data_IF_049461860173
#
_entry.id   IF_049461860173
#
_cell.length_a   1.000
_cell.length_b   1.000
_cell.length_c   1.000
_cell.angle_alpha   90.00
_cell.angle_beta   90.00
_cell.angle_gamma   90.00
#
_symmetry.space_group_name_H-M   'P 1'
#
loop_
_entity.id
_entity.type
_entity.pdbx_description
1 polymer ?
#
# COMPACT_ATOMS: atom_id res chain seq x y z
N UNK A 1 18.07 -15.47 7.45
CA UNK A 1 17.85 -15.68 5.98
C UNK A 1 18.79 -16.88 5.64
N UNK A 2 19.10 -17.43 4.84
CA UNK A 2 20.14 -18.03 3.75
C UNK A 2 19.99 -17.03 2.66
N UNK A 3 21.18 -16.53 1.72
CA UNK A 3 21.31 -15.81 1.00
C UNK A 3 21.36 -16.55 -1.08
N UNK A 4 20.67 -16.09 -1.80
CA UNK A 4 20.26 -16.71 -3.29
C UNK A 4 21.59 -15.91 -3.74
N UNK A 5 22.37 -16.77 -4.83
CA UNK A 5 23.22 -16.21 -5.40
C UNK A 5 23.58 -16.43 -6.99
N UNK A 6 24.08 -16.03 -7.85
CA UNK A 6 24.32 -16.80 -9.19
C UNK A 6 25.35 -17.65 -9.12
N UNK A 7 25.64 -18.39 -10.46
CA UNK A 7 26.94 -19.47 -10.04
C UNK A 7 28.38 -18.49 -10.01
N UNK A 8 28.40 -17.50 -10.14
CA UNK A 8 29.59 -16.42 -9.86
C UNK A 8 29.62 -16.05 -8.34
N UNK A 9 28.77 -16.15 -7.59
CA UNK A 9 28.53 -15.39 -6.34
C UNK A 9 28.07 -14.03 -6.31
N UNK A 10 27.50 -13.91 -7.46
CA UNK A 10 26.78 -12.43 -7.13
C UNK A 10 25.53 -12.34 -6.41
N UNK A 11 24.88 -11.46 -5.79
CA UNK A 11 23.80 -11.87 -5.17
C UNK A 11 22.39 -11.65 -5.75
N UNK A 12 21.57 -12.21 -5.59
CA UNK A 12 20.09 -11.84 -6.37
C UNK A 12 19.10 -12.03 -5.26
N UNK A 13 19.48 -12.54 -3.85
CA UNK A 13 18.52 -12.48 -2.61
C UNK A 13 19.35 -11.99 -1.28
N UNK A 14 19.32 -11.14 -0.61
CA UNK A 14 20.27 -10.88 0.38
C UNK A 14 19.58 -10.18 1.53
N UNK A 15 20.28 -10.31 2.86
CA UNK A 15 19.39 -9.71 3.94
C UNK A 15 20.16 -8.40 4.19
N UNK A 16 19.40 -6.96 4.41
CA UNK A 16 20.04 -6.13 5.14
C UNK A 16 19.42 -5.87 6.40
N UNK A 17 20.58 -5.17 7.37
CA UNK A 17 19.78 -5.11 8.88
C UNK A 17 19.40 -3.93 8.68
N UNK A 18 18.46 -4.04 9.38
CA UNK A 18 17.53 -2.78 9.35
C UNK A 18 16.71 -2.78 10.83
N UNK A 19 16.47 -1.28 11.29
CA UNK A 19 16.38 -0.94 12.90
C UNK A 19 14.82 -1.03 12.89
N UNK A 20 13.96 -0.82 13.74
CA UNK A 20 12.34 -1.30 13.23
C UNK A 20 11.97 -0.77 14.75
N UNK A 21 11.45 -0.13 14.62
CA UNK A 21 10.40 1.00 15.86
C UNK A 21 9.32 -0.09 16.70
N UNK A 22 9.27 -0.70 17.92
CA UNK A 22 8.76 -2.00 18.25
C UNK A 22 8.38 -0.98 20.03
N UNK A 23 6.80 -1.31 20.24
CA UNK A 23 6.50 -1.29 21.58
C UNK A 23 6.05 -2.92 22.17
N UNK A 24 6.13 -2.36 23.25
CA UNK A 24 5.75 -3.54 24.31
C UNK A 24 4.72 -3.10 25.88
N UNK A 25 3.69 -3.95 25.66
CA UNK A 25 2.69 -3.93 26.61
C UNK A 25 3.52 -3.82 28.23
N UNK A 26 3.55 -2.20 28.73
CA UNK A 26 3.95 -2.55 29.82
C UNK A 26 2.71 -2.44 31.23
N UNK A 27 2.89 -3.32 32.30
CA UNK A 27 1.68 -2.83 32.51
C UNK A 27 1.67 -1.73 33.90
N UNK A 28 2.47 -0.59 33.60
CA UNK A 28 2.32 0.55 33.86
C UNK A 28 0.99 1.38 33.41
N UNK A 29 1.12 0.94 31.78
CA UNK A 29 0.42 2.18 31.11
C UNK A 29 -1.60 1.65 31.35
N UNK A 30 -1.81 -0.09 31.93
CA UNK A 30 -2.86 -0.62 32.28
C UNK A 30 -3.92 0.04 33.29
N UNK A 31 -3.16 1.46 34.20
CA UNK A 31 -3.50 1.51 34.96
C UNK A 31 -3.97 2.82 34.82
N UNK A 32 -3.46 3.55 33.86
CA UNK A 32 -3.90 4.95 33.07
C UNK A 32 -3.77 5.08 31.68
N UNK A 33 -4.60 4.68 31.40
CA UNK A 33 -5.27 4.25 29.93
C UNK A 33 -4.88 5.54 29.11
N UNK A 34 -5.44 7.05 29.94
CA UNK A 34 -5.22 8.25 29.19
C UNK A 34 -3.17 8.67 28.73
N UNK A 35 -2.62 8.35 29.86
CA UNK A 35 -1.08 8.43 29.21
C UNK A 35 -0.32 7.53 28.43
N UNK A 36 -1.03 6.65 28.31
CA UNK A 36 -0.71 5.81 26.88
C UNK A 36 -1.12 6.12 25.40
N UNK A 37 -2.50 6.87 25.81
CA UNK A 37 -1.99 7.20 24.05
C UNK A 37 -1.65 8.68 23.93
N UNK A 38 -1.48 9.36 24.85
CA UNK A 38 -0.64 10.50 24.92
C UNK A 38 0.80 10.42 24.53
N UNK A 39 1.31 9.03 25.15
CA UNK A 39 2.90 8.50 24.87
C UNK A 39 2.78 8.06 23.41
N UNK A 40 1.72 7.47 22.87
CA UNK A 40 1.40 7.41 21.81
C UNK A 40 1.39 8.50 20.50
N UNK A 41 0.59 9.57 21.01
CA UNK A 41 0.79 10.56 20.42
C UNK A 41 2.13 11.66 20.02
N UNK A 42 2.93 11.36 21.05
CA UNK A 42 3.76 11.64 21.06
C UNK A 42 5.17 11.45 20.28
N UNK A 43 4.86 9.96 20.28
CA UNK A 43 5.90 8.96 18.98
C UNK A 43 5.34 9.11 17.77
N UNK A 44 4.16 9.50 17.40
CA UNK A 44 3.93 9.67 16.17
C UNK A 44 3.84 11.25 15.72
N UNK A 45 3.80 11.97 16.68
CA UNK A 45 4.75 13.70 16.12
C UNK A 45 6.19 13.12 15.62
N UNK A 46 7.04 12.49 16.79
CA UNK A 46 8.62 12.39 16.02
C UNK A 46 8.30 11.11 15.40
N UNK A 47 8.05 10.47 14.76
CA UNK A 47 7.42 9.50 13.59
C UNK A 47 7.11 10.05 12.40
N UNK A 48 6.46 11.24 12.73
CA UNK A 48 6.26 12.05 11.33
C UNK A 48 7.20 12.53 11.11
N UNK A 49 7.82 13.32 11.97
CA UNK A 49 8.76 14.32 12.22
C UNK A 49 9.91 13.62 11.18
N UNK A 50 10.41 12.73 11.13
CA UNK A 50 11.11 12.39 10.71
C UNK A 50 10.75 11.18 9.21
N UNK A 51 9.67 11.73 8.59
CA UNK A 51 8.98 10.76 7.20
C UNK A 51 9.01 9.32 7.61
N UNK A 52 8.97 8.66 8.90
CA UNK A 52 8.91 7.24 9.34
C UNK A 52 6.92 6.92 9.16
N UNK A 53 6.86 5.49 8.53
CA UNK A 53 5.85 5.61 8.41
C UNK A 53 5.30 4.24 10.00
N UNK A 54 4.31 4.51 9.99
CA UNK A 54 3.43 3.68 11.07
C UNK A 54 2.47 2.40 10.69
N UNK A 55 2.71 1.31 11.49
CA UNK A 55 2.10 0.29 10.46
C UNK A 55 0.49 0.27 10.44
N UNK A 56 -0.27 -0.27 8.89
CA UNK A 56 -1.56 -0.16 8.86
C UNK A 56 -2.22 -1.65 9.33
N UNK A 57 -2.47 -1.56 10.09
CA UNK A 57 -3.18 -2.89 10.71
C UNK A 57 -4.89 -2.52 10.47
N UNK A 58 -5.54 -1.98 10.41
CA UNK A 58 -7.37 -1.74 9.94
C UNK A 58 -7.12 -1.19 8.78
N UNK A 59 -8.01 -2.15 8.46
CA UNK A 59 -8.98 -1.65 7.56
C UNK A 59 -9.77 -0.61 6.84
N UNK A 60 -9.45 0.28 7.44
CA UNK A 60 -9.81 1.63 7.12
C UNK A 60 -8.63 2.85 6.82
N UNK A 61 -9.28 3.67 6.18
CA UNK A 61 -8.33 5.07 5.70
C UNK A 61 -9.11 6.68 6.11
N UNK A 62 -8.68 7.35 6.06
CA UNK A 62 -9.26 8.50 5.76
C UNK A 62 -9.51 9.17 4.28
N UNK A 63 -10.71 8.98 3.88
CA UNK A 63 -11.27 10.14 2.39
C UNK A 63 -10.80 10.87 2.07
N UNK A 64 -10.99 11.51 0.89
CA UNK A 64 -10.81 12.91 0.28
C UNK A 64 -11.87 14.08 0.83
N UNK A 65 -12.96 13.50 1.80
CA UNK A 65 -13.65 14.38 2.35
C UNK A 65 -13.05 14.41 3.88
N UNK A 66 -11.81 13.71 4.20
CA UNK A 66 -11.51 13.50 5.82
C UNK A 66 -12.65 12.52 6.58
N UNK A 67 -13.14 11.68 6.54
CA UNK A 67 -14.09 10.57 6.76
C UNK A 67 -13.03 9.43 6.86
N UNK A 68 -13.64 8.68 8.21
CA UNK A 68 -13.25 7.30 7.93
C UNK A 68 -13.89 6.39 7.21
N UNK A 69 -12.85 5.74 5.97
CA UNK A 69 -13.40 4.78 5.07
C UNK A 69 -13.22 3.50 5.75
N UNK A 70 -13.35 2.53 4.75
CA UNK A 70 -13.29 0.99 4.42
C UNK A 70 -12.06 0.82 3.43
N UNK A 71 -11.26 0.49 3.71
CA UNK A 71 -10.15 0.16 2.74
C UNK A 71 -9.99 -1.46 3.03
N UNK A 72 -9.66 -2.14 1.94
CA UNK A 72 -9.33 -3.91 1.82
C UNK A 72 -10.44 -4.33 1.45
N UNK A 73 -10.06 -5.89 1.75
CA UNK A 73 -11.35 -7.09 1.66
C UNK A 73 -12.24 -6.97 2.58
N UNK A 74 -12.98 -7.21 2.03
CA UNK A 74 -14.61 -7.74 3.10
C UNK A 74 -14.22 -8.43 3.94
N UNK A 75 -13.53 -9.48 4.32
CA UNK A 75 -13.30 -10.39 5.08
C UNK A 75 -12.26 -9.82 6.53
N UNK A 76 -11.56 -8.80 5.94
CA UNK A 76 -10.97 -7.59 6.78
C UNK A 76 -11.73 -6.82 8.26
N UNK A 77 -12.41 -6.61 7.28
CA UNK A 77 -13.59 -5.74 7.78
C UNK A 77 -14.57 -6.41 8.28
N UNK A 78 -14.95 -7.20 7.71
CA UNK A 78 -16.04 -8.22 9.06
C UNK A 78 -14.99 -8.72 10.40
N UNK A 79 -13.60 -9.16 10.04
CA UNK A 79 -12.90 -9.25 11.47
C UNK A 79 -12.73 -8.29 12.19
N UNK A 80 -12.74 -6.86 11.71
CA UNK A 80 -12.46 -5.30 12.32
C UNK A 80 -13.64 -5.65 13.22
N UNK A 81 -15.26 -5.39 12.52
CA UNK A 81 -16.13 -5.61 13.31
C UNK A 81 -16.64 -6.69 14.79
N UNK A 82 -16.07 -7.75 14.08
CA UNK A 82 -16.13 -8.75 15.43
C UNK A 82 -15.20 -8.74 16.41
N UNK A 83 -14.59 -7.81 16.13
CA UNK A 83 -13.02 -7.49 17.28
C UNK A 83 -13.67 -6.12 17.98
N UNK A 84 -14.32 -5.45 17.61
CA UNK A 84 -14.74 -4.21 18.07
C UNK A 84 -15.91 -4.48 18.90
N UNK A 85 -16.76 -5.40 18.37
CA UNK A 85 -18.41 -5.34 18.77
C UNK A 85 -18.55 -6.78 19.56
N UNK A 86 -17.90 -7.55 19.32
CA UNK A 86 -17.80 -9.10 20.21
C UNK A 86 -18.70 -10.04 19.31
N UNK A 87 -19.07 -11.20 19.38
CA UNK A 87 -19.66 -12.30 18.78
C UNK A 87 -21.08 -12.17 19.51
N UNK A 88 -20.93 -12.00 21.23
CA UNK A 88 -22.22 -11.82 21.92
C UNK A 88 -23.08 -10.51 21.39
N UNK A 89 -22.42 -9.53 21.31
CA UNK A 89 -23.14 -8.30 20.50
C UNK A 89 -23.51 -8.43 19.18
N UNK A 90 -23.08 -8.69 18.09
CA UNK A 90 -23.35 -9.87 17.31
C UNK A 90 -24.89 -10.07 17.13
N UNK A 91 -24.88 -11.29 18.08
CA UNK A 91 -25.62 -12.39 17.84
C UNK A 91 -26.93 -11.86 18.58
N UNK A 92 -26.69 -10.61 19.85
CA UNK A 92 -27.99 -10.04 20.10
C UNK A 92 -28.87 -8.91 18.98
N UNK A 93 -27.86 -8.35 18.63
CA UNK A 93 -28.58 -7.12 17.25
C UNK A 93 -28.91 -8.19 16.57
N UNK A 94 -28.72 -9.02 15.91
CA UNK A 94 -28.76 -10.01 14.99
C UNK A 94 -30.58 -10.62 15.23
N UNK A 95 -31.02 -10.91 16.43
CA UNK A 95 -31.97 -10.86 16.82
C UNK A 95 -32.97 -10.30 17.29
N UNK A 96 -32.60 -8.69 17.21
CA UNK A 96 -33.46 -7.41 17.02
C UNK A 96 -33.57 -7.26 15.48
N UNK A 97 -33.05 -7.89 15.17
CA UNK A 97 -32.91 -8.09 13.12
C UNK A 97 -32.19 -6.56 12.44
N UNK A 98 -31.26 -6.14 13.40
CA UNK A 98 -30.02 -5.57 13.08
C UNK A 98 -28.50 -6.16 12.75
N UNK A 99 -28.08 -5.84 11.79
CA UNK A 99 -27.13 -6.42 11.06
C UNK A 99 -25.71 -5.37 11.18
N UNK A 100 -24.96 -5.51 11.99
CA UNK A 100 -23.79 -5.03 12.89
C UNK A 100 -22.93 -4.79 11.43
N UNK A 101 -22.94 -5.70 10.61
CA UNK A 101 -21.94 -5.49 9.72
C UNK A 101 -22.39 -4.59 8.51
N UNK A 102 -23.41 -4.40 8.51
CA UNK A 102 -23.43 -2.48 7.71
C UNK A 102 -23.38 -1.42 8.64
N UNK A 103 -22.48 -1.24 9.73
CA UNK A 103 -22.16 -0.27 10.29
C UNK A 103 -21.06 0.39 9.19
N UNK A 104 -20.97 1.59 9.22
CA UNK A 104 -19.78 2.05 8.45
C UNK A 104 -18.50 2.64 9.06
N UNK A 105 -17.72 2.85 8.74
CA UNK A 105 -16.40 2.91 8.97
C UNK A 105 -16.46 4.24 10.43
N UNK A 106 -17.41 4.99 9.94
CA UNK A 106 -16.83 5.82 11.37
C UNK A 106 -17.69 5.02 12.40
N UNK A 107 -18.78 4.72 12.50
CA UNK A 107 -19.47 4.52 13.65
C UNK A 107 -18.72 3.43 14.15
N UNK A 108 -18.19 2.44 13.27
CA UNK A 108 -16.80 1.47 13.89
C UNK A 108 -16.03 1.94 14.89
N UNK A 109 -15.01 2.94 14.04
CA UNK A 109 -13.76 3.78 14.44
C UNK A 109 -14.36 4.84 16.06
N UNK A 110 -15.69 5.43 15.86
CA UNK A 110 -15.88 6.03 17.38
C UNK A 110 -16.08 4.75 18.14
N UNK A 111 -16.65 3.96 17.94
CA UNK A 111 -16.71 2.74 19.11
C UNK A 111 -15.41 2.24 19.26
N UNK A 112 -14.34 1.93 18.48
CA UNK A 112 -13.02 1.66 18.80
C UNK A 112 -12.33 2.40 19.55
N UNK A 113 -12.48 3.68 19.45
CA UNK A 113 -12.10 4.46 20.03
C UNK A 113 -12.29 4.81 21.65
N UNK A 114 -13.54 4.99 21.54
CA UNK A 114 -14.19 5.17 23.26
C UNK A 114 -14.68 4.19 23.85
N UNK A 115 -14.95 2.65 23.43
CA UNK A 115 -14.83 1.75 24.46
C UNK A 115 -13.71 0.79 24.72
N UNK A 116 -13.22 0.56 23.19
CA UNK A 116 -11.69 -0.30 23.53
C UNK A 116 -10.58 0.49 23.65
N UNK A 117 -10.32 1.49 23.28
CA UNK A 117 -9.05 2.23 23.62
C UNK A 117 -9.34 3.44 24.72
N UNK A 118 -10.38 3.63 25.61
CA UNK A 118 -11.03 4.65 26.19
C UNK A 118 -10.41 6.32 25.58
N UNK A 119 -10.33 6.26 24.81
CA UNK A 119 -10.32 7.63 24.30
C UNK A 119 -10.89 8.88 25.42
N UNK A 120 -10.21 9.78 26.15
CA UNK A 120 -10.67 10.56 27.39
C UNK A 120 -11.44 11.75 26.73
N UNK A 121 -12.79 11.81 27.49
CA UNK A 121 -13.38 13.18 26.93
C UNK A 121 -12.52 14.76 26.56
N UNK A 122 -11.62 14.54 27.06
CA UNK A 122 -10.27 15.82 26.38
C UNK A 122 -10.47 15.30 24.89
N UNK A 123 -10.58 14.05 24.30
CA UNK A 123 -10.13 13.28 22.85
C UNK A 123 -11.47 13.68 21.85
N UNK A 124 -12.41 13.50 23.40
CA UNK A 124 -13.59 13.43 22.49
C UNK A 124 -14.45 14.51 21.56
N UNK A 125 -13.87 15.78 22.38
CA UNK A 125 -14.27 17.18 21.18
C UNK A 125 -12.90 17.42 20.48
N UNK A 126 -13.45 16.43 19.04
CA UNK A 126 -12.28 17.03 17.74
C UNK A 126 -11.37 17.74 17.85
N UNK A 127 -11.26 19.08 18.60
CA UNK A 127 -10.40 19.91 18.66
C UNK A 127 -9.24 19.53 19.28
N UNK A 128 -8.51 18.34 19.56
CA UNK A 128 -7.54 18.10 20.26
C UNK A 128 -6.78 17.42 19.64
N UNK A 129 -6.85 16.32 18.85
CA UNK A 129 -6.44 15.23 18.24
C UNK A 129 -6.87 15.35 16.40
N UNK A 130 -6.42 15.49 15.37
CA UNK A 130 -6.75 15.19 14.05
C UNK A 130 -7.06 13.59 13.84
N UNK A 131 -8.02 13.18 13.29
CA UNK A 131 -8.19 12.12 12.83
C UNK A 131 -7.19 11.26 12.15
N UNK A 132 -6.21 11.71 11.36
CA UNK A 132 -4.64 11.09 11.13
C UNK A 132 -4.21 10.28 12.08
N UNK A 133 -4.14 11.22 13.75
CA UNK A 133 -3.47 10.94 14.42
C UNK A 133 -3.94 10.19 15.87
N UNK A 134 -5.71 9.88 15.27
CA UNK A 134 -6.46 9.20 15.91
C UNK A 134 -6.88 7.81 15.09
N UNK A 135 -6.47 7.23 13.48
CA UNK A 135 -6.38 5.91 12.90
C UNK A 135 -4.83 5.75 13.71
N UNK A 136 -3.92 6.54 13.55
CA UNK A 136 -2.61 5.95 14.15
C UNK A 136 -2.69 5.13 15.28
N UNK A 137 -2.89 6.25 16.22
CA UNK A 137 -3.01 5.41 18.16
C UNK A 137 -3.69 4.52 17.35
N UNK A 138 -5.26 3.84 16.85
CA UNK A 138 -5.73 2.96 16.58
C UNK A 138 -4.94 1.84 16.15
N UNK A 139 -4.29 1.91 15.15
CA UNK A 139 -3.32 1.33 14.58
C UNK A 139 -2.37 0.44 15.38
N UNK A 140 -1.82 1.54 15.84
CA UNK A 140 -0.73 0.69 17.29
C UNK A 140 -1.50 -0.23 17.83
N UNK A 141 -2.48 0.43 18.04
CA UNK A 141 -3.38 -0.24 19.89
C UNK A 141 -3.95 -1.77 19.17
N UNK A 142 -4.19 -1.55 17.42
CA UNK A 142 -4.86 -2.79 16.92
C UNK A 142 -3.93 -3.91 16.93
N UNK A 143 -2.65 -3.51 16.44
CA UNK A 143 -1.43 -4.34 16.45
C UNK A 143 -0.45 -4.92 17.28
N UNK A 144 -0.80 -4.08 18.52
CA UNK A 144 -0.46 -4.66 19.92
C UNK A 144 -1.89 -5.84 20.44
N UNK A 145 -2.50 -5.29 20.04
CA UNK A 145 -3.75 -6.53 20.36
C UNK A 145 -3.65 -7.68 19.97
N UNK A 146 -3.23 -8.26 18.98
CA UNK A 146 -3.00 -8.90 17.81
C UNK A 146 -2.06 -9.69 18.41
N UNK A 147 -1.16 -8.97 19.40
CA UNK A 147 0.15 -10.16 20.44
C UNK A 147 -0.28 -10.05 21.56
N UNK A 148 -1.46 -9.82 22.31
CA UNK A 148 -2.24 -10.10 23.61
C UNK A 148 -1.45 -10.91 24.36
N UNK A 149 -1.88 -12.17 23.66
CA UNK A 149 -1.32 -13.37 24.38
C UNK A 149 -0.19 -13.62 24.80
N UNK A 150 0.90 -12.50 24.63
CA UNK A 150 1.96 -12.64 24.11
C UNK A 150 2.91 -11.38 24.98
N UNK A 151 2.23 -11.18 25.90
CA UNK A 151 2.46 -9.63 26.26
C UNK A 151 3.93 -9.64 26.30
N UNK A 152 4.88 -10.17 26.56
CA UNK A 152 6.82 -10.28 26.24
C UNK A 152 6.84 -9.97 25.47
N UNK A 153 6.23 -10.22 24.09
CA UNK A 153 6.75 -9.91 22.80
C UNK A 153 6.80 -7.99 22.63
N UNK A 154 7.71 -7.96 22.13
CA UNK A 154 7.20 -6.44 21.27
C UNK A 154 6.63 -6.44 20.19
N UNK A 155 5.56 -5.52 19.99
CA UNK A 155 5.14 -5.40 18.98
C UNK A 155 5.26 -4.51 17.86
N UNK A 156 5.95 -4.47 16.20
CA UNK A 156 6.62 -4.01 15.51
C UNK A 156 5.61 -2.77 15.09
N UNK A 157 6.43 -1.44 14.78
CA UNK A 157 5.00 -0.45 14.73
C UNK A 157 5.50 0.72 13.69
N UNK A 158 6.81 0.61 13.23
CA UNK A 158 7.64 1.18 12.47
C UNK A 158 8.62 0.39 11.71
N UNK A 159 8.82 -0.09 10.37
CA UNK A 159 9.56 -0.79 9.83
C UNK A 159 10.58 0.10 9.25
N UNK A 160 12.22 -0.07 9.23
CA UNK A 160 13.15 0.46 8.40
C UNK A 160 13.78 1.75 8.96
N UNK A 161 13.10 2.05 10.13
CA UNK A 161 13.83 3.68 11.05
C UNK A 161 14.96 4.33 10.51
N UNK A 162 15.09 5.55 9.79
CA UNK A 162 16.65 6.20 9.54
C UNK A 162 16.80 6.37 10.62
N UNK A 163 18.15 6.24 10.60
CA UNK A 163 19.14 7.13 11.53
C UNK A 163 19.20 8.01 12.69
N UNK A 164 18.25 8.77 11.94
CA UNK A 164 17.85 10.20 12.11
C UNK A 164 16.58 9.86 13.38
N UNK A 165 15.79 9.43 12.85
CA UNK A 165 14.52 8.77 13.74
C UNK A 165 15.06 8.30 14.87
N UNK A 166 16.00 7.27 15.02
CA UNK A 166 16.36 6.38 15.94
C UNK A 166 17.40 6.79 16.83
N UNK A 167 17.82 8.25 16.23
CA UNK A 167 18.65 8.84 16.86
C UNK A 167 17.47 9.77 18.11
N UNK A 168 16.12 10.50 17.50
CA UNK A 168 15.30 11.06 18.01
C UNK A 168 14.78 10.11 19.21
N UNK A 169 14.40 8.88 18.90
CA UNK A 169 13.49 7.74 19.64
C UNK A 169 14.59 8.03 21.08
N UNK A 170 15.96 7.48 20.56
CA UNK A 170 16.94 7.30 21.90
C UNK A 170 17.09 8.66 22.80
N UNK A 171 17.05 9.77 21.97
CA UNK A 171 16.96 11.23 22.78
C UNK A 171 15.38 11.34 23.81
N UNK A 172 14.31 10.63 23.52
CA UNK A 172 12.74 10.81 23.89
C UNK A 172 12.90 9.28 24.95
N UNK A 173 13.32 8.42 24.95
CA UNK A 173 13.54 7.51 25.37
C UNK A 173 12.70 7.20 27.03
N UNK A 174 12.91 8.45 27.99
CA UNK A 174 12.73 9.17 28.69
C UNK A 174 10.78 8.82 29.20
N UNK A 175 10.65 9.64 28.17
CA UNK A 175 8.97 9.82 27.63
C UNK A 175 8.15 9.03 26.82
N UNK A 176 9.08 7.85 26.24
CA UNK A 176 8.63 7.16 25.68
C UNK A 176 8.78 5.50 26.69
N UNK A 177 8.19 5.53 27.27
CA UNK A 177 8.03 3.74 28.26
C UNK A 177 8.12 2.90 27.36
N UNK A 178 8.48 2.01 26.69
CA UNK A 178 8.25 0.19 26.27
C UNK A 178 7.94 0.72 24.62
N UNK A 179 8.72 1.71 24.38
CA UNK A 179 8.72 1.87 23.14
C UNK A 179 10.69 1.64 22.82
N UNK A 180 10.85 0.57 22.20
CA UNK A 180 12.44 0.44 21.54
C UNK A 180 12.58 0.15 20.42
N UNK A 181 14.46 0.08 20.22
CA UNK A 181 14.62 -0.01 18.69
C UNK A 181 15.50 -1.06 18.62
N UNK A 182 14.38 -2.05 17.53
CA UNK A 182 15.11 -3.41 17.71
C UNK A 182 15.45 -3.46 16.18
N UNK A 183 17.07 -4.48 16.58
CA UNK A 183 17.44 -4.80 14.70
C UNK A 183 16.80 -5.88 14.55
N UNK A 184 16.37 -5.67 13.07
CA UNK A 184 15.68 -6.33 12.15
C UNK A 184 16.69 -6.55 11.12
N UNK A 185 16.17 -7.43 9.95
CA UNK A 185 16.82 -7.78 8.83
C UNK A 185 15.80 -7.63 7.61
N UNK A 186 15.57 -6.67 6.65
CA UNK A 186 14.72 -6.98 5.68
C UNK A 186 15.42 -7.50 4.49
N UNK A 187 14.66 -8.17 3.22
CA UNK A 187 14.91 -8.76 2.53
C UNK A 187 15.34 -8.32 1.27
N UNK A 188 16.33 -8.42 0.56
CA UNK A 188 16.63 -7.48 -1.03
C UNK A 188 17.03 -8.13 -1.80
N UNK A 189 16.33 -7.53 -2.97
CA UNK A 189 16.66 -7.90 -4.41
C UNK A 189 17.31 -6.92 -5.14
N UNK A 190 18.52 -6.99 -5.44
CA UNK A 190 19.12 -5.65 -5.78
C UNK A 190 19.09 -5.23 -7.42
N UNK A 191 18.81 -6.74 -7.96
CA UNK A 191 18.70 -6.60 -9.36
C UNK A 191 16.97 -7.23 -9.46
N UNK A 192 16.43 -7.72 -8.63
CA UNK A 192 15.03 -7.85 -9.05
C UNK A 192 13.98 -7.66 -9.85
N UNK A 193 14.06 -6.67 -10.81
CA UNK A 193 13.46 -6.45 -12.06
C UNK A 193 13.67 -7.55 -12.92
N UNK A 194 15.07 -7.70 -13.24
CA UNK A 194 15.96 -9.06 -14.00
C UNK A 194 15.54 -10.29 -13.73
N UNK A 195 14.73 -10.65 -12.66
CA UNK A 195 15.21 -12.14 -11.70
C UNK A 195 13.61 -12.29 -10.99
N UNK A 196 12.80 -11.41 -10.90
CA UNK A 196 11.29 -11.47 -10.13
C UNK A 196 10.82 -12.64 -10.80
N UNK A 197 10.57 -13.10 -11.83
CA UNK A 197 9.58 -14.35 -12.26
C UNK A 197 10.62 -15.72 -11.59
N UNK A 198 11.92 -15.43 -11.21
CA UNK A 198 12.52 -16.78 -10.72
C UNK A 198 12.95 -16.56 -9.30
N UNK A 199 12.96 -15.69 -8.57
CA UNK A 199 13.19 -15.95 -7.10
C UNK A 199 12.15 -15.75 -6.27
N UNK A 200 11.26 -15.04 -6.93
CA UNK A 200 9.91 -14.88 -5.85
C UNK A 200 10.02 -13.45 -4.93
N UNK A 201 9.41 -13.65 -3.96
CA UNK A 201 9.41 -12.96 -2.83
C UNK A 201 9.23 -13.51 -1.68
N UNK A 202 9.42 -12.86 -0.42
CA UNK A 202 8.76 -13.18 1.11
C UNK A 202 7.58 -12.10 1.06
N UNK A 203 7.62 -13.11 2.41
CA UNK A 203 5.77 -12.28 2.90
C UNK A 203 5.23 -12.92 4.11
N UNK A 204 3.94 -12.59 5.12
CA UNK A 204 4.08 -13.18 6.04
C UNK A 204 2.78 -14.37 5.28
N UNK A 205 2.63 -15.45 6.17
CA UNK A 205 1.54 -16.80 5.81
C UNK A 205 0.92 -16.67 5.93
N UNK A 206 -0.34 -17.22 4.91
CA UNK A 206 -1.56 -17.23 4.89
C UNK A 206 -2.07 -18.28 5.97
N UNK A 207 -3.08 -18.22 6.28
CA UNK A 207 -3.59 -19.37 7.06
C UNK A 207 -3.57 -20.79 6.51
N UNK A 208 -3.37 -20.89 5.41
CA UNK A 208 -3.60 -22.46 4.70
C UNK A 208 -1.85 -22.49 4.39
N UNK A 209 -0.75 -21.46 4.08
CA UNK A 209 0.38 -21.89 4.08
C UNK A 209 0.81 -22.25 5.27
N UNK A 210 0.93 -21.38 6.40
CA UNK A 210 1.02 -21.74 7.63
C UNK A 210 0.79 -22.92 8.78
N UNK A 211 -0.76 -23.39 7.81
CA UNK A 211 -0.90 -24.99 8.49
C UNK A 211 0.30 -26.17 7.70
N UNK A 212 0.33 -25.39 6.56
CA UNK A 212 1.45 -26.42 5.71
C UNK A 212 2.72 -26.47 6.16
N UNK A 213 3.38 -25.34 6.38
CA UNK A 213 4.67 -24.85 7.53
C UNK A 213 4.92 -25.48 8.56
N UNK A 214 3.61 -25.41 9.45
CA UNK A 214 3.78 -26.11 10.58
C UNK A 214 3.65 -27.80 10.49
N UNK A 215 2.92 -28.12 9.59
CA UNK A 215 3.39 -29.82 9.19
C UNK A 215 4.94 -30.57 9.34
N UNK A 216 5.67 -29.32 8.89
CA UNK A 216 7.20 -29.93 8.77
C UNK A 216 7.73 -28.90 9.83
N UNK A 217 7.17 -27.57 9.99
CA UNK A 217 8.23 -27.24 11.51
C UNK A 217 6.98 -26.60 12.41
N UNK A 218 6.78 -26.86 13.27
CA UNK A 218 5.74 -26.38 14.32
C UNK A 218 6.15 -24.91 14.73
N UNK A 219 7.34 -24.60 14.32
CA UNK A 219 7.89 -23.38 15.39
C UNK A 219 7.95 -21.95 14.18
N UNK A 220 7.02 -22.37 13.24
CA UNK A 220 6.09 -21.32 12.59
C UNK A 220 5.39 -20.58 12.79
N UNK A 221 5.56 -19.21 12.78
CA UNK A 221 4.36 -18.14 13.52
C UNK A 221 3.75 -17.64 12.10
N UNK A 222 2.10 -16.92 12.67
CA UNK A 222 1.63 -16.29 11.43
C UNK A 222 2.63 -14.97 11.09
N UNK A 223 3.50 -14.36 11.72
CA UNK A 223 4.06 -13.40 11.71
C UNK A 223 5.85 -13.56 11.49
N UNK A 224 5.80 -14.68 10.78
CA UNK A 224 7.07 -14.87 10.05
C UNK A 224 6.91 -14.48 8.50
N UNK A 225 8.04 -14.42 8.20
CA UNK A 225 8.50 -13.64 6.91
C UNK A 225 9.08 -15.06 6.09
N UNK A 226 8.13 -15.74 5.09
CA UNK A 226 8.50 -16.69 4.81
C UNK A 226 8.33 -16.59 2.95
N UNK A 227 8.94 -17.27 2.11
CA UNK A 227 8.98 -17.24 0.80
C UNK A 227 7.22 -17.46 0.37
N UNK A 228 6.96 -16.94 -0.59
CA UNK A 228 5.65 -16.68 -1.44
C UNK A 228 5.46 -17.20 -2.55
N UNK A 229 6.46 -16.85 -2.76
CA UNK A 229 6.64 -17.95 -4.70
C UNK A 229 8.09 -17.76 -5.50
N UNK A 230 8.36 -18.47 -6.45
CA UNK A 230 9.93 -19.04 -7.00
C UNK A 230 10.35 -19.62 -6.27
N UNK A 231 11.51 -19.24 -6.15
CA UNK A 231 12.58 -19.67 -5.28
C UNK A 231 12.54 -19.73 -3.60
N UNK A 232 12.06 -18.33 -3.43
CA UNK A 232 11.87 -18.32 -2.05
C UNK A 232 11.36 -19.24 -1.56
N UNK A 233 10.21 -19.47 -1.95
CA UNK A 233 9.30 -20.71 -1.80
C UNK A 233 9.71 -22.08 -2.07
N UNK A 234 9.78 -22.15 -2.70
CA UNK A 234 10.73 -23.84 -2.76
C UNK A 234 11.65 -24.32 -2.27
N UNK A 235 13.02 -23.19 -1.92
CA UNK A 235 13.45 -23.14 -0.96
C UNK A 235 13.58 -22.62 0.25
N UNK A 236 12.38 -22.65 0.56
CA UNK A 236 12.25 -22.17 2.14
C UNK A 236 12.63 -22.74 3.28
N UNK A 237 12.65 -24.08 3.17
CA UNK A 237 13.07 -25.14 4.63
C UNK A 237 14.96 -24.91 4.52
N UNK A 238 15.26 -24.12 3.86
CA UNK A 238 16.88 -24.48 3.00
C UNK A 238 17.13 -22.85 3.75
N UNK A 239 16.32 -22.41 3.29
CA UNK A 239 16.83 -20.08 3.38
C UNK A 239 16.31 -19.98 4.86
N UNK A 240 15.25 -20.44 5.50
CA UNK A 240 15.09 -20.09 6.90
C UNK A 240 15.62 -20.10 8.20
N UNK A 241 16.48 -21.17 8.21
CA UNK A 241 17.57 -21.24 9.15
C UNK A 241 16.68 -21.69 10.11
N UNK A 242 16.96 -21.70 11.55
CA UNK A 242 16.37 -22.08 12.81
C UNK A 242 16.24 -20.96 13.85
N UNK A 243 15.05 -20.58 14.32
CA UNK A 243 15.06 -19.66 15.11
C UNK A 243 15.58 -19.58 16.78
N UNK A 244 15.98 -18.70 17.44
CA UNK A 244 16.46 -18.65 18.38
C UNK A 244 15.45 -18.97 19.37
N UNK A 245 15.65 -19.25 20.95
CA UNK A 245 14.40 -19.96 21.56
C UNK A 245 14.92 -19.57 22.86
N UNK A 246 14.49 -18.09 23.71
CA UNK A 246 14.66 -17.94 24.88
C UNK A 246 13.70 -18.94 26.05
N UNK A 247 13.96 -18.94 26.77
CA UNK A 247 13.59 -19.97 28.06
C UNK A 247 13.44 -18.87 29.21
N UNK A 248 12.27 -18.20 29.69
CA UNK A 248 12.33 -16.76 30.82
C UNK A 248 11.27 -17.07 31.86
N UNK A 249 11.36 -16.69 32.80
CA UNK A 249 10.70 -16.34 33.77
C UNK A 249 10.21 -15.31 33.73
N UNK A 250 8.31 -15.49 33.80
CA UNK A 250 7.68 -14.29 33.34
C UNK A 250 6.88 -14.48 35.10
N UNK A 251 6.62 -12.81 35.69
CA UNK A 251 5.86 -12.43 36.90
C UNK A 251 4.24 -12.89 36.06
N UNK A 252 3.68 -12.57 37.36
CA UNK A 252 2.07 -12.49 37.19
C UNK A 252 1.37 -11.33 35.89
N UNK A 253 2.43 -10.54 35.59
CA UNK A 253 1.75 -9.44 34.63
C UNK A 253 2.59 -9.68 33.38
N UNK A 254 3.13 -10.75 32.98
CA UNK A 254 3.68 -11.47 32.19
C UNK A 254 5.41 -10.57 31.96
N UNK A 255 5.58 -9.58 32.92
CA UNK A 255 7.18 -9.18 32.63
C UNK A 255 8.17 -10.10 32.75
N UNK A 256 9.38 -10.34 32.12
CA UNK A 256 10.62 -11.11 32.18
C UNK A 256 10.96 -10.77 33.58
N UNK A 257 11.41 -11.75 33.87
CA UNK A 257 12.68 -11.68 35.72
C UNK A 257 13.43 -11.99 35.21
N UNK A 258 13.73 -13.10 34.44
CA UNK A 258 14.81 -13.96 34.59
C UNK A 258 14.93 -14.84 32.98
N UNK A 259 16.22 -15.13 32.32
CA UNK A 259 16.24 -16.14 31.27
C UNK A 259 17.07 -16.54 31.54
N UNK A 260 16.44 -18.20 31.79
CA UNK A 260 17.01 -19.48 31.80
C UNK A 260 17.89 -20.20 31.28
N UNK A 261 17.24 -20.44 29.93
CA UNK A 261 18.00 -20.36 28.79
C UNK A 261 18.06 -19.83 27.76
N UNK A 262 19.12 -19.51 26.66
CA UNK A 262 18.87 -18.70 25.45
C UNK A 262 19.80 -19.77 24.85
N UNK A 263 18.86 -20.10 23.07
CA UNK A 263 19.27 -20.77 22.14
C UNK A 263 19.41 -19.44 21.20
N UNK A 264 20.58 -19.53 20.36
CA UNK A 264 20.68 -18.49 19.37
C UNK A 264 20.26 -18.87 18.09
N UNK A 265 19.51 -18.07 17.34
CA UNK A 265 19.16 -18.06 15.64
C UNK A 265 20.13 -18.77 15.16
N UNK A 266 20.08 -19.61 14.40
CA UNK A 266 21.17 -20.09 13.07
C UNK A 266 20.22 -19.64 11.92
N UNK A 267 21.51 -19.16 11.09
CA UNK A 267 21.50 -18.64 9.83
C UNK A 267 20.83 -19.49 8.86
N UNK A 268 19.90 -20.00 8.04
CA UNK A 268 19.65 -20.28 7.46
C UNK A 268 20.96 -20.73 5.62
N UNK A 269 20.44 -21.91 4.91
CA UNK A 269 21.62 -22.37 4.09
C UNK A 269 21.38 -21.11 2.90
N UNK A 270 22.96 -20.81 2.45
CA UNK A 270 23.06 -20.15 1.18
C UNK A 270 22.71 -20.76 -0.35
N UNK A 271 21.68 -20.62 -0.81
CA UNK A 271 21.58 -21.23 -2.30
C UNK A 271 22.20 -20.54 -3.32
N UNK A 272 22.94 -21.65 -4.17
CA UNK A 272 23.51 -21.33 -5.59
C UNK A 272 22.75 -21.99 -6.56
N UNK A 273 22.44 -20.78 -7.40
CA UNK A 273 21.90 -20.78 -8.91
C UNK A 273 22.78 -21.34 -9.94
N UNK A 274 22.45 -21.87 -11.12
CA UNK A 274 23.35 -22.26 -12.03
C UNK A 274 22.75 -20.73 -13.37
N UNK A 275 22.32 -20.07 -13.00
CA UNK A 275 21.81 -18.96 -13.55
C UNK A 275 23.40 -17.88 -13.56
N UNK A 276 23.69 -17.14 -14.59
CA UNK A 276 24.89 -16.08 -14.78
C UNK A 276 23.91 -14.89 -15.26
N UNK A 277 24.40 -13.96 -14.14
CA UNK A 277 23.42 -12.53 -13.85
C UNK A 277 24.17 -11.94 -14.79
N UNK A 278 24.93 -11.77 -15.09
CA UNK A 278 25.25 -10.75 -16.56
C UNK A 278 24.74 -10.95 -17.57
N UNK A 279 24.25 -12.47 -18.16
CA UNK A 279 24.08 -13.01 -19.25
C UNK A 279 22.47 -12.96 -19.07
N UNK A 280 22.03 -12.57 -17.71
CA UNK A 280 20.23 -12.51 -17.61
C UNK A 280 19.87 -11.52 -17.95
N UNK A 281 20.64 -10.48 -17.46
CA UNK A 281 20.13 -8.87 -17.27
C UNK A 281 20.82 -8.40 -18.44
N UNK A 282 22.24 -8.93 -19.71
CA UNK A 282 22.09 -8.92 -21.20
C UNK A 282 20.54 -9.28 -22.06
N UNK A 283 20.17 -10.18 -21.40
CA UNK A 283 19.07 -10.94 -22.06
C UNK A 283 17.86 -10.06 -22.14
N UNK A 284 17.32 -9.67 -21.12
CA UNK A 284 16.43 -8.99 -20.61
C UNK A 284 16.32 -7.48 -21.64
N UNK A 285 18.05 -7.08 -21.56
CA UNK A 285 17.38 -5.65 -22.45
C UNK A 285 17.55 -6.24 -23.96
N UNK A 286 17.77 -7.25 -24.27
CA UNK A 286 17.67 -7.26 -25.62
C UNK A 286 16.39 -7.70 -25.87
N UNK A 287 15.63 -8.58 -25.45
CA UNK A 287 13.80 -8.82 -24.81
C UNK A 287 13.31 -7.27 -25.07
N UNK A 288 13.75 -6.52 -24.34
CA UNK A 288 12.98 -5.23 -24.46
C UNK A 288 13.04 -4.44 -25.52
N UNK A 289 14.50 -4.55 -26.00
CA UNK A 289 14.64 -3.57 -27.13
C UNK A 289 13.66 -4.19 -28.25
N UNK A 290 13.79 -5.51 -27.95
CA UNK A 290 13.29 -5.97 -29.52
C UNK A 290 11.67 -6.07 -29.25
N UNK A 291 11.03 -6.00 -28.16
CA UNK A 291 9.66 -5.48 -27.87
C UNK A 291 9.35 -4.47 -27.75
N UNK A 292 10.37 -3.40 -28.00
CA UNK A 292 9.95 -2.14 -28.10
C UNK A 292 10.08 -1.88 -29.98
N UNK A 293 10.58 -2.45 -30.38
CA UNK A 293 11.22 -2.35 -31.63
C UNK A 293 9.80 -2.61 -32.72
N UNK A 294 9.06 -3.96 -32.07
CA UNK A 294 8.04 -4.75 -32.70
C UNK A 294 6.79 -3.71 -32.44
N UNK A 295 6.58 -3.35 -30.80
CA UNK A 295 5.37 -2.50 -31.11
C UNK A 295 5.79 -0.99 -31.42
N UNK A 296 6.70 -0.13 -32.02
CA UNK A 296 7.06 0.70 -32.21
C UNK A 296 6.71 0.22 -33.77
N UNK A 297 7.23 -0.58 -34.36
CA UNK A 297 6.91 -0.69 -35.91
C UNK A 297 4.98 -1.44 -36.21
N UNK A 298 4.39 -1.58 -35.27
CA UNK A 298 3.07 -1.86 -34.73
C UNK A 298 2.39 -0.37 -34.92
N UNK A 299 3.05 0.15 -34.15
CA UNK A 299 2.02 1.10 -33.60
C UNK A 299 0.89 1.92 -35.21
N UNK A 300 -0.02 2.81 -35.25
CA UNK A 300 -1.14 3.29 -36.00
C UNK A 300 -1.49 4.00 -35.85
N UNK A 301 -1.56 5.57 -36.23
CA UNK A 301 -2.68 6.68 -35.85
C UNK A 301 -4.39 6.38 -36.23
N UNK A 302 -4.11 5.55 -37.08
CA UNK A 302 -5.67 4.98 -37.53
C UNK A 302 -6.14 4.08 -36.43
N UNK A 303 -7.65 3.91 -36.33
CA UNK A 303 -8.17 3.00 -35.52
C UNK A 303 -8.22 1.15 -36.28
N UNK A 304 -7.39 0.69 -35.38
CA UNK A 304 -7.19 -0.57 -36.14
C UNK A 304 -7.89 -1.78 -35.57
N UNK A 305 -8.95 -2.64 -36.00
CA UNK A 305 -9.98 -3.88 -35.52
C UNK A 305 -9.46 -4.80 -35.88
N UNK A 306 -9.13 -5.72 -35.10
CA UNK A 306 -8.21 -6.77 -35.75
C UNK A 306 -9.48 -8.01 -35.88
N UNK A 307 -9.88 -8.89 -36.93
CA UNK A 307 -10.81 -10.03 -36.84
C UNK A 307 -10.33 -11.32 -36.97
N UNK A 308 -10.77 -12.17 -37.09
CA UNK A 308 -10.27 -14.14 -36.84
C UNK A 308 -9.23 -14.32 -38.51
N UNK A 309 -9.58 -13.29 -39.26
CA UNK A 309 -8.82 -13.40 -40.54
C UNK A 309 -7.39 -12.65 -40.32
N UNK A 310 -6.79 -11.68 -39.67
CA UNK A 310 -5.98 -10.79 -39.34
C UNK A 310 -4.74 -11.12 -39.32
N UNK A 311 -3.89 -11.53 -40.34
CA UNK A 311 -2.81 -12.29 -39.88
C UNK A 311 -1.92 -11.66 -38.93
N UNK A 312 -0.85 -12.18 -38.22
CA UNK A 312 0.12 -11.46 -36.95
C UNK A 312 0.66 -10.72 -37.90
N UNK A 313 1.11 -11.07 -39.11
CA UNK A 313 1.76 -9.87 -40.00
C UNK A 313 1.33 -8.39 -39.85
N UNK A 314 -0.02 -8.39 -40.46
CA UNK A 314 -1.12 -7.40 -40.83
C UNK A 314 -1.80 -6.41 -39.55
N UNK A 315 -0.93 -7.40 -38.34
CA UNK A 315 -2.16 -6.63 -36.66
C UNK A 315 -1.43 -5.31 -36.44
N UNK A 316 -2.04 -4.76 -36.24
CA UNK A 316 -1.91 -2.89 -35.67
C UNK A 316 -2.11 -2.40 -34.56
N UNK A 317 -1.66 -1.85 -33.97
CA UNK A 317 -2.04 -0.90 -32.81
C UNK A 317 -2.12 0.20 -32.84
N UNK A 318 -3.73 0.63 -32.44
CA UNK A 318 -3.72 2.37 -32.55
C UNK A 318 -3.36 2.81 -31.73
N UNK A 319 -2.76 4.15 -31.68
CA UNK A 319 -1.95 4.95 -30.41
C UNK A 319 -2.91 5.09 -29.65
N UNK A 320 -3.97 5.16 -29.49
CA UNK A 320 -5.61 5.26 -29.22
C UNK A 320 -5.45 4.00 -27.98
N UNK A 321 -5.55 2.95 -28.13
CA UNK A 321 -5.20 1.80 -27.58
C UNK A 321 -4.73 2.05 -26.70
N UNK A 322 -3.10 2.04 -26.73
CA UNK A 322 -1.89 2.46 -25.92
C UNK A 322 -2.34 3.44 -24.69
N UNK A 323 -2.62 4.52 -25.21
CA UNK A 323 -3.42 5.57 -24.09
C UNK A 323 -4.50 4.82 -23.50
N UNK A 324 -5.34 3.80 -23.87
CA UNK A 324 -6.15 3.46 -22.53
C UNK A 324 -5.74 2.65 -21.76
N UNK A 325 -4.66 1.28 -22.22
CA UNK A 325 -4.00 0.58 -21.47
C UNK A 325 -3.14 1.66 -20.22
N UNK A 326 -2.41 2.33 -20.59
CA UNK A 326 -1.68 3.45 -19.93
C UNK A 326 -2.77 4.19 -18.80
N UNK A 327 -3.73 4.27 -19.30
CA UNK A 327 -4.91 4.93 -17.91
C UNK A 327 -5.15 4.01 -17.37
N UNK A 328 -5.63 2.89 -17.61
CA UNK A 328 -6.54 1.15 -16.90
C UNK A 328 -5.19 0.71 -16.15
N UNK A 329 -3.98 0.80 -16.38
CA UNK A 329 -2.97 0.43 -15.63
C UNK A 329 -2.27 1.11 -14.69
N UNK A 330 -3.12 2.60 -14.60
CA UNK A 330 -2.30 3.76 -13.91
C UNK A 330 -1.06 3.78 -13.93
N UNK A 331 -0.82 4.05 -15.30
CA UNK A 331 0.50 4.53 -15.68
C UNK A 331 0.29 6.22 -15.89
N UNK A 332 -0.92 6.50 -16.36
CA UNK A 332 -1.00 7.77 -16.81
C UNK A 332 -2.36 7.89 -15.24
N UNK A 333 -2.38 8.81 -14.62
CA UNK A 333 -3.19 9.23 -13.67
C UNK A 333 -3.85 10.52 -14.18
N UNK A 334 -5.18 10.92 -14.41
CA UNK A 334 -5.37 12.13 -14.52
C UNK A 334 -5.21 13.44 -13.78
N UNK A 335 -5.45 12.44 -12.79
CA UNK A 335 -5.29 13.36 -11.39
C UNK A 335 -4.51 13.94 -10.82
N UNK A 336 -3.17 13.41 -11.51
CA UNK A 336 -2.12 13.65 -10.87
C UNK A 336 -1.30 14.39 -12.11
N UNK A 337 -2.06 14.30 -13.21
CA UNK A 337 -1.52 15.64 -14.36
C UNK A 337 -1.23 16.60 -13.98
N UNK A 338 -1.72 17.41 -13.31
CA UNK A 338 -1.31 19.10 -12.85
C UNK A 338 -0.64 18.80 -11.46
N UNK A 339 0.09 18.05 -10.95
CA UNK A 339 0.55 17.91 -9.51
C UNK A 339 1.61 18.03 -9.64
N UNK A 340 2.64 18.16 -8.53
CA UNK A 340 3.81 18.55 -8.33
C UNK A 340 4.83 17.55 -8.56
N UNK A 341 3.91 16.40 -8.24
CA UNK A 341 4.53 14.89 -8.03
C UNK A 341 4.24 13.94 -9.59
N UNK A 342 3.32 14.94 -10.47
CA UNK A 342 3.40 14.42 -11.65
C UNK A 342 4.15 13.47 -12.42
N UNK A 343 4.40 12.64 -12.99
CA UNK A 343 5.56 12.12 -14.02
C UNK A 343 6.07 13.25 -15.07
N UNK A 344 7.05 13.08 -16.01
CA UNK A 344 7.54 13.70 -17.25
C UNK A 344 6.54 13.33 -17.93
N UNK A 345 5.77 12.00 -18.29
CA UNK A 345 4.79 11.73 -19.27
C UNK A 345 3.73 12.38 -18.83
N UNK A 346 3.12 12.30 -17.66
CA UNK A 346 1.77 13.36 -17.55
C UNK A 346 2.20 14.66 -17.84
N UNK A 347 3.02 15.45 -17.31
CA UNK A 347 3.54 16.72 -18.02
C UNK A 347 3.13 17.09 -19.23
N UNK A 348 4.01 16.14 -20.38
CA UNK A 348 3.92 16.34 -21.72
C UNK A 348 2.27 16.28 -22.10
N UNK A 349 1.88 15.24 -21.90
CA UNK A 349 0.42 14.84 -21.85
C UNK A 349 -0.44 16.27 -21.60
N UNK A 350 -0.25 16.66 -20.51
CA UNK A 350 -1.00 17.46 -20.34
C UNK A 350 -0.98 19.33 -21.10
N UNK A 351 0.65 19.36 -21.46
CA UNK A 351 0.89 20.40 -22.18
C UNK A 351 0.32 19.99 -23.20
N UNK A 352 0.59 18.95 -24.25
CA UNK A 352 -0.14 19.12 -25.20
C UNK A 352 -1.55 19.19 -25.61
N UNK A 353 -1.98 18.18 -24.55
CA UNK A 353 -3.67 18.82 -24.16
C UNK A 353 -4.26 20.02 -23.97
N UNK A 354 -4.08 21.02 -22.99
CA UNK A 354 -3.74 22.40 -23.11
C UNK A 354 -3.13 23.16 -24.62
N UNK A 355 -2.48 22.99 -24.95
CA UNK A 355 -2.26 23.44 -26.13
C UNK A 355 -3.02 23.17 -27.20
N UNK A 356 -3.75 22.05 -27.87
CA UNK A 356 -5.14 21.56 -28.88
C UNK A 356 -5.81 22.12 -27.85
N UNK A 357 -6.46 21.82 -26.61
CA UNK A 357 -7.60 22.71 -26.19
C UNK A 357 -7.56 24.18 -26.81
N UNK A 358 -6.15 24.98 -26.34
CA UNK A 358 -6.34 26.03 -26.66
C UNK A 358 -6.54 26.72 -28.34
N UNK A 359 -6.29 25.70 -29.04
CA UNK A 359 -6.12 25.81 -30.67
C UNK A 359 -7.63 25.52 -31.06
N UNK A 360 -7.97 24.67 -30.63
CA UNK A 360 -9.41 23.97 -30.92
C UNK A 360 -10.43 25.12 -30.28
N UNK A 361 -10.86 25.34 -29.53
CA UNK A 361 -10.91 27.02 -28.39
C UNK A 361 -11.46 28.24 -29.61
N UNK A 362 -9.99 28.73 -29.89
CA UNK A 362 -9.51 29.50 -30.76
C UNK A 362 -10.27 29.30 -32.26
N UNK A 363 -10.21 27.89 -32.64
CA UNK A 363 -10.70 27.72 -33.95
C UNK A 363 -12.49 27.83 -33.57
N UNK A 364 -13.06 27.27 -32.61
CA UNK A 364 -14.50 27.47 -32.04
C UNK A 364 -14.78 28.83 -32.15
N UNK A 365 -13.68 29.73 -31.93
CA UNK A 365 -14.38 31.02 -31.72
C UNK A 365 -14.23 32.14 -32.87
N UNK A 366 -13.27 31.82 -33.91
CA UNK A 366 -12.96 31.89 -35.00
C UNK A 366 -14.29 31.74 -35.90
N UNK A 367 -14.71 30.41 -35.86
CA UNK A 367 -15.64 30.09 -36.52
C UNK A 367 -17.64 30.51 -36.23
N UNK A 368 -17.24 31.02 -34.76
CA UNK A 368 -18.78 31.92 -34.43
C UNK A 368 -18.73 33.05 -34.50
N UNK A 369 -19.10 33.71 -35.70
CA UNK A 369 -18.93 34.96 -36.47
C UNK A 369 -20.82 35.00 -36.87
N UNK A 370 -20.93 36.17 -36.61
CA UNK A 370 -22.44 36.46 -36.59
C UNK A 370 -23.16 36.34 -38.37
N UNK A 371 -23.74 35.18 -38.13
CA UNK A 371 -24.39 34.62 -39.77
C UNK A 371 -23.84 33.20 -40.29
N UNK A 372 -22.97 32.88 -38.98
CA UNK A 372 -21.84 31.50 -40.23
C UNK A 372 -22.99 30.46 -39.57
N UNK A 373 -23.17 29.25 -40.52
CA UNK A 373 -24.01 28.22 -40.09
C UNK A 373 -23.04 27.37 -39.85
N UNK A 374 -23.06 27.33 -38.31
CA UNK A 374 -21.68 26.58 -37.73
C UNK A 374 -21.42 25.10 -37.79
N UNK A 375 -22.30 24.47 -38.65
CA UNK A 375 -22.73 22.94 -38.89
C UNK A 375 -22.35 22.30 -40.07
N UNK A 376 -22.05 23.40 -40.49
CA UNK A 376 -20.92 22.82 -42.09
C UNK A 376 -19.71 22.46 -42.42
N UNK A 377 -18.97 23.08 -41.41
CA UNK A 377 -17.49 23.28 -41.90
C UNK A 377 -16.78 22.28 -40.35
N UNK A 378 -17.11 22.24 -39.36
CA UNK A 378 -16.39 21.52 -38.46
C UNK A 378 -15.96 20.25 -38.63
N UNK A 379 -15.11 19.57 -38.59
CA UNK A 379 -14.40 18.27 -38.76
C UNK A 379 -14.80 17.41 -37.94
N UNK A 380 -15.43 16.24 -39.00
CA UNK A 380 -15.57 15.19 -37.42
C UNK A 380 -15.40 14.95 -36.58
N UNK A 381 -13.94 15.12 -36.08
CA UNK A 381 -13.51 14.94 -34.61
C UNK A 381 -14.00 16.45 -33.79
N UNK A 382 -14.05 17.71 -34.31
CA UNK A 382 -14.89 18.62 -33.36
C UNK A 382 -16.32 18.51 -33.48
N UNK A 383 -17.12 17.69 -34.66
CA UNK A 383 -18.78 17.28 -34.07
C UNK A 383 -18.65 16.25 -32.63
N UNK A 384 -17.48 15.24 -32.79
CA UNK A 384 -17.46 14.31 -31.75
C UNK A 384 -17.37 15.04 -30.31
N UNK A 385 -16.15 16.17 -30.06
CA UNK A 385 -15.72 16.60 -29.10
C UNK A 385 -17.05 17.53 -28.63
N UNK A 386 -17.76 18.34 -29.28
CA UNK A 386 -19.29 19.04 -28.75
C UNK A 386 -20.05 17.74 -28.36
N UNK A 387 -20.16 16.33 -29.19
CA UNK A 387 -20.94 15.30 -28.42
C UNK A 387 -20.88 14.92 -27.27
N UNK A 388 -19.44 14.41 -27.07
CA UNK A 388 -18.90 13.88 -25.98
C UNK A 388 -19.36 14.96 -24.63
N UNK A 389 -18.80 16.20 -24.50
CA UNK A 389 -18.63 17.14 -23.97
C UNK A 389 -19.92 17.69 -23.36
N UNK A 390 -21.38 16.55 -23.72
CA UNK A 390 -23.06 17.11 -23.07
C UNK A 390 -23.31 18.17 -23.02
N UNK A 391 -22.23 18.98 -23.71
CA UNK A 391 -23.06 20.36 -23.98
C UNK A 391 -24.08 20.35 -24.73
N UNK A 392 -24.97 20.91 -23.96
CA UNK A 392 -26.63 21.08 -24.49
C UNK A 392 -27.03 22.18 -25.49
N UNK A 393 -26.62 22.20 -26.92
CA UNK A 393 -26.74 23.47 -27.78
C UNK A 393 -28.37 24.11 -27.89
N UNK A 394 -28.82 23.41 -27.03
CA UNK A 394 -30.48 23.54 -27.01
C UNK A 394 -30.49 24.68 -25.13
N UNK A 395 -29.70 24.06 -24.61
CA UNK A 395 -29.60 25.04 -22.70
C UNK A 395 -29.81 26.35 -23.14
N UNK A 396 -30.68 27.25 -22.68
CA UNK A 396 -30.93 28.57 -22.53
C UNK A 396 -30.18 29.48 -21.98
N UNK A 397 -29.24 28.80 -21.08
CA UNK A 397 -27.86 29.64 -20.64
C UNK A 397 -26.78 29.50 -21.78
N UNK A 398 -26.22 28.79 -22.35
CA UNK A 398 -25.62 28.38 -23.85
C UNK A 398 -25.85 29.09 -25.01
N UNK A 399 -27.60 29.09 -25.24
CA UNK A 399 -27.81 30.67 -26.01
C UNK A 399 -28.26 31.93 -25.48
N UNK A 400 -28.03 32.32 -24.39
CA UNK A 400 -28.11 33.42 -23.70
C UNK A 400 -26.65 33.97 -23.81
N UNK A 401 -25.78 33.06 -23.89
CA UNK A 401 -24.22 33.52 -23.85
C UNK A 401 -23.94 33.58 -25.11
N UNK A 402 -24.38 32.21 -25.95
CA UNK A 402 -24.22 32.79 -27.90
C UNK A 402 -24.46 33.88 -27.90
N UNK A 403 -25.51 34.27 -27.69
CA UNK A 403 -26.36 35.48 -28.49
C UNK A 403 -26.25 37.11 -27.74
N UNK A 404 -24.96 37.05 -26.39
CA UNK A 404 -24.42 38.17 -25.43
C UNK A 404 -23.13 38.42 -26.20
N UNK A 405 -21.98 37.03 -26.68
CA UNK A 405 -20.77 37.30 -27.34
C UNK A 405 -20.69 37.35 -28.65
N UNK A 406 -21.75 37.21 -29.32
CA UNK A 406 -21.06 37.10 -30.64
C UNK A 406 -22.47 38.75 -31.05
#
# INVERSE_FOLDING_TARGET
RGTIYDRNGVVLAGNEAVYNLTVKDTSEYTKANGDFNEMLLRLIEIVKKYDGTIVTELPVIIDDDGQFAYSGKDSAIRQLIRDVYGTSYIEEKSKEGEDVYTYDAETVMKRLMKVSYNFTTRWENAETISKEDALAICNIRYAMRLTTYAKYKSTTICSDISPELQAAILENQQQLLGVEVEQSERRVYPDGVYFSNILGYTGKPSTQELETLQESDSTYEATDMVGKDGLEQYYESELAGTKGNDTVYLNNVGQILDTIDSEPSVRGNDVYLTIDHDLQVAVYHIVEQRLADVLVGKLTIEDFEADDSTLASEFQISVKDVYYQMFNNNILDEKHFSDDGASEAEKQILSLYEGESTLAIRHILEEMVPGATIQSELTEDMQGVITASEIDTSDETFLAWKNTEI
#
